data_IF_121488835034
#
_entry.id   IF_121488835034
#
_cell.length_a   1.000
_cell.length_b   1.000
_cell.length_c   1.000
_cell.angle_alpha   90.00
_cell.angle_beta   90.00
_cell.angle_gamma   90.00
#
_symmetry.space_group_name_H-M   'P 1'
#
loop_
_entity.id
_entity.type
_entity.pdbx_description
1 polymer ?
#
# COMPACT_ATOMS: atom_id res chain seq x y z
N UNK A 1 14.54 -28.36 8.19
CA UNK A 1 13.15 -27.66 7.41
C UNK A 1 13.16 -26.55 6.91
N UNK A 2 13.78 -26.50 5.85
CA UNK A 2 14.41 -25.71 4.95
C UNK A 2 13.02 -24.81 4.30
N UNK A 3 13.09 -23.32 5.15
CA UNK A 3 11.71 -22.46 4.92
C UNK A 3 12.34 -22.39 3.94
N UNK A 4 11.36 -22.14 2.71
CA UNK A 4 11.84 -21.45 1.32
C UNK A 4 10.54 -20.43 1.48
N UNK A 5 11.41 -18.90 1.97
CA UNK A 5 10.60 -17.98 1.50
C UNK A 5 10.23 -17.28 0.40
N UNK A 6 9.42 -17.06 -0.19
CA UNK A 6 9.18 -16.29 -1.47
C UNK A 6 9.24 -14.39 -1.07
N UNK A 7 9.89 -14.08 -1.68
CA UNK A 7 10.76 -12.48 -1.96
C UNK A 7 9.93 -11.97 -2.75
N UNK A 8 10.41 -10.43 -2.57
CA UNK A 8 9.34 -9.38 -3.77
C UNK A 8 10.40 -10.01 -4.89
N UNK A 9 9.35 -9.50 -6.17
CA UNK A 9 10.09 -9.75 -7.38
C UNK A 9 11.33 -8.99 -7.99
N UNK A 10 11.11 -8.07 -7.49
CA UNK A 10 12.60 -6.56 -7.55
C UNK A 10 13.52 -6.78 -6.15
N UNK A 11 15.20 -6.38 -6.68
CA UNK A 11 15.99 -5.95 -5.60
C UNK A 11 15.66 -5.27 -4.39
N UNK A 12 15.71 -5.39 -3.36
CA UNK A 12 15.22 -4.67 -2.12
C UNK A 12 15.68 -3.25 -2.17
N UNK A 13 17.09 -3.08 -2.59
CA UNK A 13 18.01 -2.08 -3.00
C UNK A 13 17.16 -1.22 -4.18
N UNK A 14 16.55 -1.38 -4.62
CA UNK A 14 15.52 -0.88 -5.60
C UNK A 14 14.56 -0.40 -5.11
N UNK A 15 13.97 -1.12 -4.30
CA UNK A 15 12.36 -0.90 -3.96
C UNK A 15 12.76 0.40 -2.81
N UNK A 16 13.86 0.01 -2.00
CA UNK A 16 14.12 1.28 -0.95
C UNK A 16 14.83 2.38 -1.26
N UNK A 17 15.50 2.57 -3.00
CA UNK A 17 15.80 3.48 -3.77
C UNK A 17 14.58 4.38 -4.14
N UNK A 18 14.05 3.57 -4.82
CA UNK A 18 12.70 3.96 -5.29
C UNK A 18 11.73 4.81 -3.99
N UNK A 19 11.14 4.47 -2.82
CA UNK A 19 10.07 4.79 -2.01
C UNK A 19 11.15 6.32 -1.61
N UNK A 20 12.47 5.75 -1.31
CA UNK A 20 13.04 7.11 -0.57
C UNK A 20 13.57 8.29 -1.43
N UNK A 21 13.23 7.97 -3.23
CA UNK A 21 13.17 8.71 -3.82
C UNK A 21 11.66 9.78 -3.73
N UNK A 22 10.91 8.93 -3.82
CA UNK A 22 9.46 9.58 -3.75
C UNK A 22 9.81 10.40 -2.36
N UNK A 23 9.97 9.91 -1.00
CA UNK A 23 10.23 10.37 -0.10
C UNK A 23 11.03 11.67 -0.01
N UNK A 24 11.95 11.74 -0.76
CA UNK A 24 12.13 13.11 -0.85
C UNK A 24 12.19 14.06 -1.51
N UNK A 25 10.64 13.76 -2.54
CA UNK A 25 9.64 14.59 -3.35
C UNK A 25 9.02 15.69 -2.42
N UNK A 26 8.58 14.74 -1.38
CA UNK A 26 7.79 15.89 -0.43
C UNK A 26 8.34 16.90 0.05
N UNK A 27 7.66 18.21 -0.61
CA UNK A 27 7.93 19.26 -0.19
C UNK A 27 7.51 20.32 0.82
N UNK A 28 6.28 19.93 1.47
CA UNK A 28 5.84 20.35 2.12
C UNK A 28 6.03 19.72 3.53
N UNK A 29 6.81 20.82 4.92
CA UNK A 29 7.37 20.11 5.89
C UNK A 29 7.06 19.85 6.84
N UNK A 30 5.65 19.85 7.12
CA UNK A 30 4.98 19.09 7.86
C UNK A 30 4.37 17.36 8.18
N UNK A 31 4.20 17.86 6.50
CA UNK A 31 3.72 16.33 5.70
C UNK A 31 4.93 15.57 5.80
N UNK A 32 6.62 16.25 5.55
CA UNK A 32 7.61 15.61 5.11
C UNK A 32 8.28 14.99 6.76
N UNK A 33 7.53 15.84 7.82
CA UNK A 33 8.28 15.69 9.19
C UNK A 33 7.79 14.71 9.90
N UNK A 34 6.10 14.35 9.76
CA UNK A 34 5.38 13.17 10.47
C UNK A 34 5.82 11.97 9.44
N UNK A 35 6.15 11.92 8.17
CA UNK A 35 6.11 10.08 7.10
C UNK A 35 7.78 10.37 7.57
N UNK A 36 8.74 10.86 7.58
CA UNK A 36 9.93 10.62 7.75
C UNK A 36 10.14 9.82 9.03
N UNK A 37 9.54 10.62 10.30
CA UNK A 37 9.51 9.82 11.49
C UNK A 37 9.14 8.64 11.52
N UNK A 38 8.22 8.48 11.11
CA UNK A 38 7.00 7.31 11.33
C UNK A 38 8.08 6.12 9.85
N UNK A 39 8.56 6.73 9.34
CA UNK A 39 9.27 5.60 8.14
C UNK A 39 10.28 5.50 8.75
N UNK A 40 11.28 6.37 9.68
CA UNK A 40 12.80 5.62 10.20
C UNK A 40 11.84 5.00 11.33
N UNK A 41 11.10 5.11 12.49
CA UNK A 41 10.77 4.67 13.11
C UNK A 41 10.67 3.01 12.79
N UNK A 42 10.32 2.95 11.80
CA UNK A 42 9.57 1.55 11.21
C UNK A 42 10.42 0.73 10.02
N UNK A 43 11.29 1.22 9.75
CA UNK A 43 12.24 1.43 8.52
C UNK A 43 12.43 -0.38 8.07
N UNK A 44 13.17 -0.95 9.32
CA UNK A 44 13.78 -1.97 9.09
C UNK A 44 12.75 -2.88 8.99
N UNK A 45 11.32 -3.57 9.90
CA UNK A 45 10.61 -4.35 9.85
C UNK A 45 10.02 -4.06 7.97
N UNK A 46 9.75 -2.78 7.97
CA UNK A 46 8.58 -2.10 6.42
C UNK A 46 9.54 -2.99 5.42
N UNK A 47 10.28 -3.44 5.48
CA UNK A 47 11.23 -4.04 4.30
C UNK A 47 11.28 -5.60 4.31
N UNK A 48 10.65 -6.16 5.34
CA UNK A 48 10.79 -7.17 5.20
C UNK A 48 9.38 -8.19 5.73
N UNK A 49 8.47 -7.32 5.93
CA UNK A 49 7.23 -7.76 6.31
C UNK A 49 6.33 -7.82 5.01
N UNK A 50 5.44 -8.76 4.90
CA UNK A 50 4.78 -8.89 4.02
C UNK A 50 3.20 -7.96 3.80
N UNK A 51 2.64 -7.93 3.11
CA UNK A 51 1.83 -6.99 2.78
C UNK A 51 0.25 -7.79 3.37
N UNK A 52 0.13 -8.72 3.19
CA UNK A 52 -1.12 -9.40 3.36
C UNK A 52 -0.60 -11.17 3.56
N UNK A 53 -1.63 -11.91 4.13
CA UNK A 53 -1.33 -13.55 4.58
C UNK A 53 -1.63 -14.08 4.06
N UNK A 54 -2.33 -14.16 2.44
CA UNK A 54 -3.10 -15.26 1.87
C UNK A 54 -2.66 -15.13 0.26
N UNK A 55 -2.68 -13.41 -0.44
CA UNK A 55 -3.41 -12.77 -1.17
C UNK A 55 -2.24 -12.08 -2.13
N UNK A 56 -2.08 -10.86 -2.11
CA UNK A 56 -1.28 -9.92 -3.00
C UNK A 56 -0.20 -9.25 -1.56
N UNK A 57 1.30 -10.17 -2.62
CA UNK A 57 2.08 -9.47 -1.94
C UNK A 57 2.55 -10.37 -0.27
N UNK A 58 2.20 -11.57 -0.26
CA UNK A 58 1.82 -12.48 0.76
C UNK A 58 3.66 -13.17 1.12
N UNK A 59 4.96 -12.40 0.54
CA UNK A 59 6.10 -12.25 0.88
C UNK A 59 6.82 -11.68 1.51
N UNK A 60 8.42 -12.12 1.85
CA UNK A 60 8.93 -11.10 2.48
C UNK A 60 9.20 -9.86 1.53
N UNK A 61 9.41 -8.45 2.24
CA UNK A 61 9.05 -7.16 1.66
C UNK A 61 8.19 -6.84 0.92
N UNK A 62 6.79 -7.67 0.74
CA UNK A 62 5.56 -7.39 0.07
C UNK A 62 5.14 -6.26 0.89
N UNK A 63 5.19 -5.82 1.62
CA UNK A 63 4.66 -4.46 2.13
C UNK A 63 5.37 -3.79 1.46
N UNK A 64 6.31 -3.16 1.33
CA UNK A 64 7.60 -2.45 0.98
C UNK A 64 7.24 -2.43 -1.05
N UNK A 65 7.24 -3.82 -1.31
CA UNK A 65 6.88 -3.60 -2.56
C UNK A 65 5.56 -2.96 -3.22
N UNK A 66 4.68 -3.41 -2.56
CA UNK A 66 3.15 -2.97 -2.62
C UNK A 66 3.08 -1.30 -2.28
N UNK A 67 4.05 -0.96 -1.63
CA UNK A 67 4.10 0.72 -1.32
C UNK A 67 4.50 1.51 -2.65
N UNK A 68 5.81 0.91 -3.22
CA UNK A 68 6.23 1.18 -4.50
C UNK A 68 5.43 1.24 -5.52
N UNK A 69 4.50 -0.19 -6.09
CA UNK A 69 3.90 -0.03 -6.97
C UNK A 69 3.25 0.92 -7.32
N UNK A 70 2.08 0.90 -5.84
CA UNK A 70 1.55 2.36 -5.55
C UNK A 70 1.82 3.95 -6.12
N UNK A 71 3.07 4.20 -5.48
CA UNK A 71 4.11 5.31 -5.76
C UNK A 71 4.39 5.35 -7.34
N UNK A 72 4.80 4.81 -7.94
CA UNK A 72 4.72 4.69 -9.66
C UNK A 72 3.38 5.30 -10.65
N UNK A 73 2.10 4.76 -9.68
CA UNK A 73 0.94 5.13 -10.21
C UNK A 73 0.71 6.51 -10.28
N UNK A 74 0.79 7.26 -8.95
CA UNK A 74 0.96 8.47 -8.75
C UNK A 74 1.27 9.35 -9.38
N UNK A 75 2.25 9.73 -9.88
CA UNK A 75 2.82 10.63 -11.07
C UNK A 75 2.03 10.74 -12.13
N UNK A 76 1.68 9.73 -13.20
CA UNK A 76 0.50 9.33 -14.18
C UNK A 76 -0.54 10.64 -13.69
N UNK A 77 -1.51 9.77 -12.58
CA UNK A 77 -2.57 10.32 -12.12
C UNK A 77 -2.18 12.16 -12.07
N UNK A 78 -1.24 12.30 -11.59
CA UNK A 78 -1.08 14.10 -10.89
C UNK A 78 -0.64 14.77 -12.58
N UNK A 79 -0.14 13.94 -13.23
CA UNK A 79 0.03 14.96 -15.02
C UNK A 79 -1.57 15.08 -15.47
N UNK A 80 -2.33 13.99 -15.08
CA UNK A 80 -4.17 13.84 -15.55
C UNK A 80 -4.37 15.28 -15.33
N UNK A 81 -4.65 14.96 -13.58
CA UNK A 81 -5.17 15.60 -12.69
C UNK A 81 -4.21 16.55 -11.81
N UNK A 82 -3.92 17.94 -12.24
CA UNK A 82 -3.11 18.51 -11.95
C UNK A 82 -3.70 19.31 -10.25
N UNK A 83 -5.09 19.04 -10.13
CA UNK A 83 -5.21 19.50 -8.85
C UNK A 83 -5.43 18.61 -7.69
N UNK A 84 -4.72 17.30 -7.91
CA UNK A 84 -4.21 16.76 -7.04
C UNK A 84 -2.94 17.03 -6.42
N UNK A 85 -2.90 16.95 -5.09
CA UNK A 85 -1.76 17.24 -4.48
C UNK A 85 -0.43 16.06 -4.09
N UNK A 86 0.50 16.21 -4.72
CA UNK A 86 1.55 14.82 -4.97
C UNK A 86 2.19 14.61 -3.30
N UNK A 87 2.09 15.90 -2.74
CA UNK A 87 3.09 15.98 -1.38
C UNK A 87 1.91 15.04 -0.20
N UNK A 88 0.69 15.35 -0.16
CA UNK A 88 0.09 14.56 0.24
C UNK A 88 -0.29 13.03 -0.07
N UNK A 89 -0.26 12.59 -1.48
CA UNK A 89 -0.44 11.50 -1.96
C UNK A 89 0.95 10.62 -1.39
N UNK A 90 2.27 10.81 -1.97
CA UNK A 90 3.06 10.72 -1.28
C UNK A 90 3.15 10.39 -0.20
N UNK A 91 3.28 11.35 0.97
CA UNK A 91 2.66 10.83 2.25
C UNK A 91 1.98 9.80 3.12
N UNK A 92 0.76 10.19 2.19
CA UNK A 92 -0.16 9.00 2.40
C UNK A 92 -0.02 7.54 2.05
N UNK A 93 0.42 7.47 0.97
CA UNK A 93 1.06 6.06 0.24
C UNK A 93 2.00 5.61 1.18
N UNK A 94 3.47 6.25 1.38
CA UNK A 94 4.31 5.37 2.12
C UNK A 94 3.98 5.42 3.62
N UNK A 95 2.72 5.61 4.73
CA UNK A 95 2.21 5.15 5.61
C UNK A 95 0.97 4.27 5.59
N UNK A 96 -0.11 4.11 4.87
CA UNK A 96 -0.78 3.90 4.84
C UNK A 96 -1.26 2.41 5.60
N UNK A 97 -0.02 1.37 5.38
CA UNK A 97 0.25 0.02 5.52
C UNK A 97 1.33 0.31 6.65
N UNK A 98 1.59 0.91 6.69
CA UNK A 98 3.09 1.23 7.55
C UNK A 98 2.60 -0.11 9.39
N UNK A 99 1.09 0.54 9.81
CA UNK A 99 0.82 -0.25 11.18
C UNK A 99 0.49 -1.85 10.74
N UNK A 100 0.61 -2.43 9.10
CA UNK A 100 0.37 -3.69 9.51
C UNK A 100 1.88 -4.56 9.66
N UNK A 101 2.85 -3.90 10.25
CA UNK A 101 3.90 -4.39 10.72
C UNK A 101 3.79 -4.78 11.85
N UNK A 102 2.62 -4.59 13.00
CA UNK A 102 1.86 -4.58 14.38
C UNK A 102 1.16 -5.80 13.81
N UNK A 103 0.34 -5.48 13.12
CA UNK A 103 -1.25 -5.88 12.74
C UNK A 103 -0.68 -7.83 12.63
N UNK A 104 0.39 -7.85 12.17
CA UNK A 104 0.54 -9.22 11.63
C UNK A 104 1.93 -9.63 12.16
N UNK A 105 2.51 -10.86 12.91
CA UNK A 105 3.40 -11.49 13.51
C UNK A 105 4.90 -11.34 12.47
N UNK A 106 4.60 -11.73 10.92
CA UNK A 106 5.51 -11.41 10.25
C UNK A 106 4.94 -12.42 9.25
N UNK A 107 6.25 -12.63 8.49
CA UNK A 107 5.78 -14.11 7.22
C UNK A 107 5.30 -15.10 7.59
N UNK A 108 4.28 -15.72 6.76
CA UNK A 108 3.55 -17.05 7.83
C UNK A 108 3.22 -16.34 8.87
N UNK A 109 2.61 -15.45 9.38
CA UNK A 109 2.18 -15.14 10.60
C UNK A 109 0.76 -15.13 10.61
N UNK A 110 0.49 -15.01 12.21
CA UNK A 110 -1.12 -14.69 11.90
C UNK A 110 -1.20 -13.32 12.59
N UNK A 111 -2.73 -12.64 12.20
CA UNK A 111 -3.30 -11.53 13.09
C UNK A 111 -2.82 -11.78 14.33
N UNK A 112 -2.12 -10.09 14.97
CA UNK A 112 -2.23 -9.79 16.59
C UNK A 112 -3.73 -9.99 17.05
N UNK A 113 -3.71 -10.00 18.21
CA UNK A 113 -5.04 -9.24 18.91
C UNK A 113 -5.11 -8.27 18.61
N UNK A 114 -4.49 -6.86 18.97
CA UNK A 114 -4.71 -5.77 18.08
C UNK A 114 -4.97 -5.90 16.87
N UNK A 115 -4.56 -6.48 16.13
CA UNK A 115 -4.82 -6.21 14.72
C UNK A 115 -5.95 -6.60 14.55
N UNK A 116 -6.50 -7.90 15.05
CA UNK A 116 -8.00 -8.54 15.21
C UNK A 116 -9.10 -7.45 15.56
N UNK A 117 -8.61 -6.81 16.99
CA UNK A 117 -9.49 -5.96 17.69
C UNK A 117 -10.04 -4.84 16.90
N UNK A 118 -8.84 -4.19 16.04
CA UNK A 118 -8.26 -2.55 15.84
C UNK A 118 -8.31 -2.56 14.38
N UNK A 119 -7.43 -3.10 14.07
CA UNK A 119 -6.83 -3.35 12.45
C UNK A 119 -6.41 -1.89 11.74
N UNK A 120 -5.20 -2.17 11.04
CA UNK A 120 -4.11 -1.05 10.51
C UNK A 120 -4.78 0.19 10.51
N UNK A 121 -5.58 0.19 10.00
CA UNK A 121 -6.21 1.67 9.42
C UNK A 121 -6.77 2.41 10.87
N UNK A 122 -6.90 1.87 11.78
CA UNK A 122 -6.87 2.76 12.81
C UNK A 122 -5.89 2.96 13.59
N UNK A 123 -4.77 1.88 13.87
CA UNK A 123 -3.75 1.73 14.63
C UNK A 123 -2.68 2.73 13.75
N UNK A 124 -2.80 3.01 12.49
CA UNK A 124 -1.98 3.62 11.38
C UNK A 124 -2.75 4.95 11.55
N UNK A 125 -3.87 5.59 12.18
CA UNK A 125 -3.81 7.10 12.45
C UNK A 125 -3.53 7.39 13.87
N UNK A 126 -3.93 6.39 14.61
CA UNK A 126 -3.10 6.97 16.30
C UNK A 126 -1.72 6.52 16.49
N UNK A 127 -1.15 6.60 15.27
CA UNK A 127 0.42 6.20 15.46
C UNK A 127 0.39 7.74 14.59
N UNK A 128 -0.03 8.25 13.06
CA UNK A 128 0.17 9.65 13.22
C UNK A 128 -0.33 10.46 13.84
N UNK A 129 -1.29 10.50 14.85
CA UNK A 129 -1.82 11.15 15.61
C UNK A 129 -0.80 11.51 16.62
N UNK A 130 0.12 10.69 17.24
CA UNK A 130 0.80 10.20 18.25
C UNK A 130 2.38 11.17 17.65
N UNK A 131 2.65 10.83 17.06
CA UNK A 131 4.04 11.10 15.97
C UNK A 131 3.34 13.32 16.04
N UNK A 132 2.48 13.34 15.50
CA UNK A 132 2.54 14.80 15.05
C UNK A 132 2.06 15.50 16.46
N UNK A 133 1.18 14.74 17.32
CA UNK A 133 1.55 15.64 19.02
C UNK A 133 2.81 15.61 19.29
N UNK A 134 4.09 14.93 19.35
CA UNK A 134 5.59 14.69 19.80
C UNK A 134 5.81 15.62 18.66
N UNK A 135 5.81 16.12 17.86
CA UNK A 135 6.28 17.23 16.86
C UNK A 135 5.55 18.56 16.78
N UNK A 136 4.23 18.76 17.31
CA UNK A 136 3.84 20.19 17.79
C UNK A 136 3.08 20.48 16.34
N UNK A 137 2.44 19.14 15.49
CA UNK A 137 1.36 19.40 14.08
C UNK A 137 0.20 19.05 14.56
N UNK A 138 0.08 18.49 16.09
CA UNK A 138 -1.29 17.63 16.02
C UNK A 138 -3.09 18.40 15.62
N UNK A 139 -2.37 20.16 15.56
CA UNK A 139 -3.73 20.76 14.92
C UNK A 139 -3.60 20.99 13.35
N UNK A 140 -2.70 20.83 12.84
CA UNK A 140 -2.62 20.81 11.43
C UNK A 140 -3.20 20.30 10.85
N UNK A 141 -3.54 21.32 9.47
CA UNK A 141 -4.54 20.32 8.36
C UNK A 141 -4.27 18.74 7.67
N UNK A 142 -2.67 19.14 7.23
CA UNK A 142 -1.59 17.66 6.79
C UNK A 142 -2.05 16.28 7.91
N UNK A 143 -1.96 17.13 9.50
CA UNK A 143 -2.13 15.70 9.81
C UNK A 143 -3.68 15.39 10.18
N UNK A 144 -4.48 15.93 10.12
CA UNK A 144 -5.92 15.57 9.78
C UNK A 144 -6.16 15.04 8.49
N UNK A 145 -5.17 15.38 7.40
CA UNK A 145 -5.73 14.84 5.93
C UNK A 145 -4.57 13.63 6.08
N UNK A 146 -3.68 13.75 6.40
CA UNK A 146 -3.07 11.99 6.68
C UNK A 146 -4.07 10.68 7.40
N UNK A 147 -4.75 11.32 8.44
CA UNK A 147 -5.27 10.34 9.33
C UNK A 147 -6.87 9.92 8.31
N UNK A 148 -7.46 10.91 7.53
CA UNK A 148 -8.63 10.83 6.83
C UNK A 148 -8.35 9.93 5.28
N UNK A 149 -7.20 10.04 4.73
CA UNK A 149 -6.66 9.59 3.45
C UNK A 149 -6.53 7.89 4.36
N UNK A 150 -5.84 7.61 5.63
CA UNK A 150 -5.68 6.37 6.40
C UNK A 150 -6.35 5.33 6.39
N UNK A 151 -7.60 6.26 7.11
CA UNK A 151 -9.10 5.38 7.30
C UNK A 151 -10.11 5.12 6.60
N UNK A 152 -9.68 6.02 5.68
CA UNK A 152 -10.11 6.11 4.32
C UNK A 152 -9.85 4.88 3.23
N UNK A 153 -8.80 4.49 3.48
CA UNK A 153 -7.85 4.16 1.92
C UNK A 153 -8.64 2.57 1.82
N UNK A 154 -9.46 2.06 2.47
CA UNK A 154 -10.12 0.94 1.93
C UNK A 154 -11.27 0.88 0.91
N UNK A 155 -12.07 2.32 1.27
CA UNK A 155 -13.12 3.05 0.57
C UNK A 155 -14.16 2.80 0.91
N UNK A 156 -14.37 1.76 0.96
CA UNK A 156 -16.06 1.28 1.50
C UNK A 156 -15.64 0.22 2.98
N UNK A 157 -16.82 1.00 3.32
CA UNK A 157 -17.35 0.01 5.26
C UNK A 157 -17.48 -1.53 4.82
N UNK A 158 -17.79 -2.31 3.60
CA UNK A 158 -17.69 -3.45 3.95
C UNK A 158 -16.27 -4.03 3.72
N UNK A 159 -15.28 -3.15 3.19
CA UNK A 159 -13.77 -3.65 3.22
C UNK A 159 -13.02 -3.02 4.32
N UNK A 160 -13.56 -2.80 5.75
CA UNK A 160 -12.91 -2.32 6.85
C UNK A 160 -12.82 -0.80 6.94
N UNK A 161 -13.01 -0.18 5.98
CA UNK A 161 -12.66 1.90 6.15
C UNK A 161 -13.64 2.41 6.92
N UNK A 162 -13.14 2.50 8.38
CA UNK A 162 -14.37 3.03 9.31
C UNK A 162 -15.27 4.77 8.37
N UNK A 163 -14.40 5.58 7.52
CA UNK A 163 -15.05 6.26 6.17
C UNK A 163 -14.74 6.56 5.24
N UNK A 164 -15.59 6.57 3.96
CA UNK A 164 -15.19 6.58 2.76
C UNK A 164 -14.59 7.82 2.30
N UNK A 165 -13.62 7.83 0.86
CA UNK A 165 -12.69 9.10 0.61
C UNK A 165 -13.78 10.30 0.56
N UNK A 166 -13.31 11.61 1.01
CA UNK A 166 -13.64 12.49 1.09
C UNK A 166 -13.08 14.12 0.29
N UNK A 167 -11.64 13.55 0.07
CA UNK A 167 -10.57 14.45 -1.29
C UNK A 167 -10.22 13.52 -1.97
N UNK A 168 -9.70 14.34 -3.48
CA UNK A 168 -9.76 13.67 -4.28
C UNK A 168 -8.28 12.85 -3.84
N UNK A 169 -7.27 13.48 -3.18
CA UNK A 169 -6.12 12.38 -2.60
C UNK A 169 -6.85 10.84 -2.13
N UNK A 170 -7.52 11.01 -1.44
CA UNK A 170 -8.02 9.89 -0.22
C UNK A 170 -8.80 8.64 -1.19
N UNK A 171 -9.43 9.52 -2.82
CA UNK A 171 -10.11 8.65 -3.88
C UNK A 171 -9.14 7.78 -4.34
N UNK A 172 -7.63 8.39 -5.14
CA UNK A 172 -7.03 8.16 -5.73
C UNK A 172 -6.27 7.19 -4.51
N UNK A 173 -5.62 7.49 -3.08
CA UNK A 173 -5.47 6.45 -2.35
C UNK A 173 -5.82 4.95 -2.37
N UNK A 174 -7.30 5.33 -2.47
CA UNK A 174 -8.20 3.80 -2.22
C UNK A 174 -7.94 3.32 -4.04
N UNK A 175 -7.99 4.00 -5.02
CA UNK A 175 -7.59 3.16 -6.33
C UNK A 175 -6.55 2.95 -6.44
N UNK A 176 -5.81 3.27 -6.21
CA UNK A 176 -4.30 2.87 -6.66
C UNK A 176 -4.08 1.69 -5.96
N UNK A 177 -4.15 1.47 -4.51
CA UNK A 177 -4.33 0.37 -3.49
C UNK A 177 -4.98 -0.93 -4.54
N UNK A 178 -6.63 -0.52 -4.70
CA UNK A 178 -7.48 -2.02 -5.39
C UNK A 178 -6.80 -2.01 -6.36
N UNK A 179 -5.95 -0.92 -7.16
CA UNK A 179 -5.84 -1.69 -8.65
C UNK A 179 -4.70 -2.22 -8.57
N UNK A 180 -3.42 -2.40 -7.98
CA UNK A 180 -2.07 -2.86 -6.87
C UNK A 180 -2.50 -4.21 -6.56
N UNK A 181 -3.47 -4.71 -5.72
CA UNK A 181 -3.68 -5.64 -5.33
C UNK A 181 -4.42 -6.60 -6.18
N UNK A 182 -5.44 -6.28 -7.02
CA UNK A 182 -6.08 -7.19 -7.95
C UNK A 182 -5.28 -7.03 -9.20
N UNK A 183 -4.14 -6.24 -9.79
CA UNK A 183 -3.72 -6.90 -10.95
C UNK A 183 -2.09 -7.23 -10.56
N UNK A 184 -1.74 -7.53 -9.27
CA UNK A 184 -0.68 -8.19 -9.07
C UNK A 184 -1.30 -9.48 -8.95
N UNK A 185 -2.09 -9.70 -8.60
CA UNK A 185 -3.21 -11.54 -8.13
C UNK A 185 -3.62 -11.90 -9.77
N UNK A 186 -3.96 -10.87 -10.50
CA UNK A 186 -4.43 -11.26 -11.88
C UNK A 186 -3.66 -12.19 -12.61
N UNK A 187 -2.07 -11.12 -12.67
CA UNK A 187 -0.44 -11.26 -13.32
C UNK A 187 -0.13 -12.53 -13.02
N UNK A 188 -0.09 -12.97 -11.51
CA UNK A 188 0.21 -13.66 -10.99
C UNK A 188 -0.43 -14.99 -11.46
N UNK A 189 -1.90 -14.98 -11.38
CA UNK A 189 -2.82 -16.04 -11.61
C UNK A 189 -2.94 -16.71 -13.74
N UNK A 190 -2.53 -15.16 -14.05
CA UNK A 190 -2.69 -15.21 -15.58
C UNK A 190 -0.92 -16.22 -16.61
N UNK A 191 0.34 -15.97 -15.36
CA UNK A 191 1.39 -16.72 -15.82
C UNK A 191 1.34 -18.25 -15.36
N UNK A 192 0.37 -19.01 -14.32
CA UNK A 192 0.03 -20.32 -14.48
C UNK A 192 -1.24 -20.70 -15.45
N UNK A 193 -1.95 -19.86 -15.98
CA UNK A 193 -2.94 -19.79 -16.77
C UNK A 193 -1.98 -20.25 -18.26
N UNK A 194 -2.36 -21.49 -19.29
CA UNK A 194 -2.17 -21.35 -20.34
C UNK A 194 -2.93 -20.51 -21.03
N UNK A 195 -1.88 -19.88 -22.31
CA UNK A 195 -2.50 -19.44 -23.47
C UNK A 195 -3.78 -19.56 -24.67
N UNK A 196 -4.55 -18.31 -24.28
CA UNK A 196 -6.04 -18.82 -25.20
C UNK A 196 -6.72 -19.65 -24.11
N UNK A 197 -7.01 -19.55 -22.72
CA UNK A 197 -7.83 -20.20 -22.02
C UNK A 197 -8.06 -19.16 -20.91
N UNK A 198 -9.17 -19.35 -20.47
CA UNK A 198 -9.73 -18.75 -18.85
C UNK A 198 -9.21 -19.24 -17.52
N UNK A 199 -8.64 -18.42 -16.81
CA UNK A 199 -8.05 -18.46 -15.17
C UNK A 199 -9.35 -19.32 -14.84
N UNK A 200 -9.07 -20.35 -13.25
CA UNK A 200 -10.23 -20.26 -12.64
C UNK A 200 -10.85 -18.83 -11.81
N UNK A 201 -11.82 -19.11 -11.05
CA UNK A 201 -12.76 -17.88 -10.35
C UNK A 201 -11.41 -17.38 -9.46
N UNK A 202 -11.12 -16.26 -9.49
CA UNK A 202 -10.18 -15.16 -9.06
C UNK A 202 -11.01 -14.72 -7.89
N UNK A 203 -11.08 -14.50 -6.79
CA UNK A 203 -11.63 -14.21 -5.06
C UNK A 203 -11.58 -12.81 -5.27
N UNK A 204 -10.25 -12.70 -5.33
CA UNK A 204 -9.97 -10.87 -5.18
C UNK A 204 -10.87 -10.02 -6.35
N UNK A 205 -11.20 -10.40 -7.33
CA UNK A 205 -11.63 -10.13 -8.33
C UNK A 205 -12.66 -10.25 -8.51
N UNK A 206 -13.77 -10.44 -8.07
CA UNK A 206 -15.03 -9.95 -7.67
C UNK A 206 -15.39 -11.70 -8.01
N UNK A 207 -15.09 -12.68 -8.18
CA UNK A 207 -15.18 -14.42 -8.28
C UNK A 207 -15.23 -14.28 -9.58
N UNK A 208 -14.74 -13.55 -10.39
CA UNK A 208 -14.63 -13.64 -12.08
C UNK A 208 -13.44 -14.38 -12.21
N UNK A 209 -13.70 -14.74 -13.59
CA UNK A 209 -12.74 -15.39 -14.85
C UNK A 209 -12.05 -14.86 -15.68
N UNK A 210 -10.73 -14.61 -16.15
CA UNK A 210 -10.38 -13.84 -16.49
C UNK A 210 -9.48 -14.66 -18.29
N UNK A 211 -9.44 -14.12 -19.59
CA UNK A 211 -9.05 -14.98 -20.58
C UNK A 211 -7.00 -14.37 -20.59
N UNK A 212 -6.52 -15.38 -21.19
CA UNK A 212 -5.25 -15.27 -20.86
C UNK A 212 -5.35 -15.27 -22.95
N UNK A 213 -5.01 -14.18 -23.60
CA UNK A 213 -5.05 -13.84 -24.87
C UNK A 213 -3.69 -14.38 -25.72
N UNK A 214 -3.61 -14.91 -26.77
CA UNK A 214 -3.12 -15.35 -27.41
C UNK A 214 -2.32 -14.41 -27.79
N UNK A 215 -2.88 -12.83 -27.97
CA UNK A 215 -2.03 -11.79 -28.41
C UNK A 215 -1.09 -11.45 -27.73
N UNK A 216 0.58 -11.74 -28.10
CA UNK A 216 1.49 -10.80 -27.37
C UNK A 216 1.91 -9.57 -28.15
N UNK A 217 2.15 -9.17 -27.27
CA UNK A 217 2.21 -7.54 -27.45
C UNK A 217 3.67 -7.94 -28.36
N UNK A 218 4.77 -7.45 -29.10
CA UNK A 218 5.70 -7.20 -29.61
C UNK A 218 6.77 -6.73 -28.50
N UNK A 219 7.57 -7.43 -27.67
CA UNK A 219 7.86 -6.84 -26.76
C UNK A 219 9.06 -6.68 -27.39
N UNK A 220 9.68 -5.43 -27.73
CA UNK A 220 11.32 -4.85 -27.69
C UNK A 220 11.79 -5.00 -26.45
#
# INVERSE_FOLDING_TARGET
MEYFYVYAPIPMKEIKKGIEGFLAKIKNPILKAITETIYKENKHPFYLHPAATKFHHAYVGGLSHHTLTMLKLIDPFIEVYPYLNSDLLYSATILHDMSKITEISGVDGEYTKEGLLIGHLVMQSVNVDRVARSIGYENSEEALLLKHMIISHHGQFNFGSPKKPQTGEALLLWFIDTIDSKFTVLGQTLDETPDGTFTNMVSVLDKMRYYKTNLKNDKE
#
